data_IF_750740496068
#
_entry.id   IF_750740496068
#
_cell.length_a   1.000
_cell.length_b   1.000
_cell.length_c   1.000
_cell.angle_alpha   90.00
_cell.angle_beta   90.00
_cell.angle_gamma   90.00
#
_symmetry.space_group_name_H-M   'P 1'
#
loop_
_entity.id
_entity.type
_entity.pdbx_description
1 polymer ?
#
# COMPACT_ATOMS: atom_id res chain seq x y z
N UNK A 1 -25.09 41.44 2.95
CA UNK A 1 -25.43 40.39 2.79
C UNK A 1 -25.85 39.34 1.36
N UNK A 2 -26.19 40.29 0.18
CA UNK A 2 -26.59 39.69 -0.79
C UNK A 2 -25.96 39.34 -1.98
N UNK A 3 -24.59 39.92 -1.69
CA UNK A 3 -23.34 39.70 -2.47
C UNK A 3 -22.56 38.66 -2.50
N UNK A 4 -22.87 37.42 -1.25
CA UNK A 4 -22.15 36.60 -0.84
C UNK A 4 -22.90 35.13 -1.55
N UNK A 5 -24.25 35.17 -1.92
CA UNK A 5 -25.10 34.19 -2.35
C UNK A 5 -25.10 33.85 -3.87
N UNK A 6 -24.53 35.24 -4.17
CA UNK A 6 -24.72 35.15 -6.00
C UNK A 6 -23.59 34.92 -6.85
N UNK A 7 -22.55 34.54 -6.22
CA UNK A 7 -21.35 34.39 -7.16
C UNK A 7 -20.84 35.06 -8.24
N UNK A 8 -21.47 36.30 -8.70
CA UNK A 8 -21.53 37.61 -8.93
C UNK A 8 -21.17 38.84 -8.62
N UNK A 9 -20.10 39.00 -7.28
CA UNK A 9 -20.03 40.06 -6.79
C UNK A 9 -19.65 41.48 -7.62
N UNK A 10 -18.96 41.22 -8.21
CA UNK A 10 -19.05 42.26 -9.50
C UNK A 10 -20.10 43.30 -9.65
N UNK A 11 -21.58 42.15 -10.29
CA UNK A 11 -22.43 43.17 -10.88
C UNK A 11 -23.54 43.30 -9.61
N UNK A 12 -23.21 43.37 -8.42
CA UNK A 12 -23.71 43.99 -7.16
C UNK A 12 -22.73 45.17 -6.25
N UNK A 13 -21.67 44.93 -6.71
CA UNK A 13 -21.01 46.28 -6.66
C UNK A 13 -21.47 47.31 -7.70
N UNK A 14 -21.11 46.95 -9.21
CA UNK A 14 -21.55 48.08 -9.72
C UNK A 14 -23.10 49.02 -9.57
N UNK A 15 -24.14 48.22 -9.39
CA UNK A 15 -25.37 48.51 -9.03
C UNK A 15 -25.71 49.49 -7.79
N UNK A 16 -25.07 48.98 -6.84
CA UNK A 16 -24.57 49.91 -5.76
C UNK A 16 -23.73 50.94 -5.74
N UNK A 17 -22.61 51.18 -6.99
CA UNK A 17 -21.74 51.95 -7.16
C UNK A 17 -22.65 53.40 -8.12
N UNK A 18 -24.12 52.86 -8.91
CA UNK A 18 -24.87 53.68 -9.76
C UNK A 18 -25.83 54.37 -8.64
N UNK A 19 -26.05 53.82 -8.14
CA UNK A 19 -27.10 54.49 -7.16
C UNK A 19 -26.58 55.22 -6.12
N UNK A 20 -25.75 55.29 -5.73
CA UNK A 20 -25.46 56.21 -4.66
C UNK A 20 -24.28 57.46 -4.95
N UNK A 21 -24.15 57.49 -6.28
CA UNK A 21 -23.63 59.32 -6.90
C UNK A 21 -22.09 59.81 -6.13
N UNK A 22 -21.84 58.83 -5.66
CA UNK A 22 -20.74 58.96 -4.90
C UNK A 22 -19.68 58.07 -4.83
N UNK A 23 -18.35 58.14 -5.00
CA UNK A 23 -16.87 57.06 -5.24
C UNK A 23 -16.21 57.40 -4.19
N UNK A 24 -16.88 57.68 -3.16
CA UNK A 24 -16.51 58.32 -1.66
C UNK A 24 -16.14 56.54 -0.73
N UNK A 25 -16.98 56.26 -0.87
CA UNK A 25 -17.70 55.10 -0.17
C UNK A 25 -16.79 53.98 -0.94
N UNK A 26 -16.26 54.01 -1.80
CA UNK A 26 -15.41 52.69 -2.40
C UNK A 26 -13.91 52.40 -1.86
N UNK A 27 -13.26 53.79 -1.63
CA UNK A 27 -12.13 53.71 -0.76
C UNK A 27 -11.92 52.78 0.53
N UNK A 28 -13.06 53.84 1.48
CA UNK A 28 -13.21 52.90 3.03
C UNK A 28 -13.38 51.08 2.75
N UNK A 29 -14.56 50.76 2.23
CA UNK A 29 -15.04 49.35 1.79
C UNK A 29 -13.86 48.61 1.11
N UNK A 30 -13.20 48.98 0.27
CA UNK A 30 -11.61 48.21 -0.38
C UNK A 30 -10.55 48.40 0.62
N UNK A 31 -10.53 49.46 1.75
CA UNK A 31 -9.42 48.99 2.61
C UNK A 31 -9.65 47.92 3.69
N UNK A 32 -11.11 48.31 4.22
CA UNK A 32 -12.14 47.65 5.24
C UNK A 32 -12.06 46.19 4.91
N UNK A 33 -12.25 45.76 3.66
CA UNK A 33 -12.36 44.42 3.12
C UNK A 33 -11.00 43.79 3.05
N UNK A 34 -9.56 44.48 2.39
CA UNK A 34 -8.43 44.47 2.23
C UNK A 34 -7.86 43.85 3.59
N UNK A 35 -7.98 44.89 4.74
CA UNK A 35 -7.84 44.18 5.79
C UNK A 35 -8.13 43.24 6.38
N UNK A 36 -9.60 42.91 6.69
CA UNK A 36 -9.87 41.70 7.00
C UNK A 36 -9.35 40.27 6.07
N UNK A 37 -8.77 40.51 5.15
CA UNK A 37 -8.46 39.64 4.09
C UNK A 37 -7.50 39.32 4.60
N UNK A 38 -6.15 40.18 4.50
CA UNK A 38 -4.76 40.12 4.83
C UNK A 38 -4.80 39.99 6.26
N UNK A 39 -5.77 40.19 7.47
CA UNK A 39 -5.56 39.26 8.81
C UNK A 39 -6.56 38.18 8.57
N UNK A 40 -7.10 37.55 8.29
CA UNK A 40 -7.69 36.66 7.80
C UNK A 40 -6.23 35.28 7.22
N UNK A 41 -6.12 36.43 6.43
CA UNK A 41 -4.72 35.64 5.86
C UNK A 41 -3.56 35.09 6.57
N UNK A 42 -3.11 35.80 6.91
CA UNK A 42 -2.48 35.81 8.68
C UNK A 42 -2.40 34.86 9.47
N UNK A 43 -3.32 34.97 9.90
CA UNK A 43 -4.19 34.07 11.16
C UNK A 43 -4.75 32.52 10.31
N UNK A 44 -5.53 32.54 9.86
CA UNK A 44 -5.66 30.87 8.60
C UNK A 44 -4.92 31.22 7.65
N UNK A 45 -3.76 30.12 7.61
CA UNK A 45 -3.06 29.80 6.18
C UNK A 45 -3.69 28.70 5.30
N UNK A 46 -4.76 28.16 6.25
CA UNK A 46 -5.68 26.98 5.70
C UNK A 46 -6.98 27.57 5.13
N UNK A 47 -7.62 28.03 4.04
CA UNK A 47 -8.70 28.39 4.15
C UNK A 47 -9.92 27.44 4.21
N UNK A 48 -10.84 27.43 4.39
CA UNK A 48 -11.93 26.62 5.01
C UNK A 48 -12.61 25.73 3.98
N UNK A 49 -12.37 26.32 2.84
CA UNK A 49 -12.72 25.28 1.58
C UNK A 49 -11.68 23.93 1.22
N UNK A 50 -9.95 24.43 1.43
CA UNK A 50 -9.40 23.32 1.53
C UNK A 50 -9.29 22.44 2.17
N UNK A 51 -9.78 21.96 3.43
CA UNK A 51 -10.20 21.43 4.74
C UNK A 51 -11.41 20.81 4.21
N UNK A 52 -12.57 21.19 3.66
CA UNK A 52 -13.86 20.85 3.26
C UNK A 52 -13.24 19.80 2.00
N UNK A 53 -13.06 19.87 1.17
CA UNK A 53 -12.22 19.40 0.01
C UNK A 53 -11.32 18.21 0.07
N UNK A 54 -10.52 18.67 1.11
CA UNK A 54 -9.68 17.42 1.36
C UNK A 54 -10.71 16.23 2.12
N UNK A 55 -11.18 16.52 3.05
CA UNK A 55 -11.70 15.85 4.02
C UNK A 55 -12.85 15.00 3.48
N UNK A 56 -13.06 15.58 1.99
CA UNK A 56 -14.44 14.93 1.13
C UNK A 56 -13.45 13.94 0.14
N UNK A 57 -12.50 14.86 -0.54
CA UNK A 57 -11.21 13.61 -1.10
C UNK A 57 -10.71 12.56 -0.57
N UNK A 58 -10.80 12.61 0.86
CA UNK A 58 -10.49 11.27 2.13
C UNK A 58 -11.54 10.66 2.30
N UNK A 59 -11.96 11.46 2.36
CA UNK A 59 -13.73 9.80 2.73
C UNK A 59 -13.81 9.21 1.51
N UNK A 60 -13.71 10.05 -0.01
CA UNK A 60 -13.87 9.31 -1.36
C UNK A 60 -12.89 8.51 -1.30
N UNK A 61 -11.72 8.79 -1.39
CA UNK A 61 -10.39 7.51 -1.41
C UNK A 61 -10.43 6.52 -0.54
N UNK A 62 -10.67 6.91 0.73
CA UNK A 62 -11.16 6.02 1.85
C UNK A 62 -11.93 4.89 1.63
N UNK A 63 -13.27 5.21 0.88
CA UNK A 63 -14.31 4.37 0.35
C UNK A 63 -13.69 3.24 -0.94
N UNK A 64 -12.83 4.40 -1.93
CA UNK A 64 -12.80 3.44 -3.19
C UNK A 64 -11.60 2.50 -2.39
N UNK A 65 -10.85 2.46 -1.35
CA UNK A 65 -9.73 1.72 -1.58
C UNK A 65 -10.00 0.10 -0.69
N UNK A 66 -11.46 0.91 0.33
CA UNK A 66 -11.97 -0.44 1.08
C UNK A 66 -12.60 -1.10 -0.10
N UNK A 67 -13.30 -0.66 -0.70
CA UNK A 67 -14.12 -1.45 -2.09
C UNK A 67 -12.66 -2.09 -3.20
N UNK A 68 -12.16 -1.56 -3.41
CA UNK A 68 -10.92 -1.88 -4.12
C UNK A 68 -10.10 -3.52 -3.49
N UNK A 69 -10.57 -3.14 -2.35
CA UNK A 69 -9.94 -4.55 -1.11
C UNK A 69 -10.78 -5.33 -1.20
N UNK A 70 -12.39 -5.01 -0.92
CA UNK A 70 -13.00 -6.15 -0.74
C UNK A 70 -13.31 -6.58 -1.64
N UNK A 71 -12.79 -6.13 -2.71
CA UNK A 71 -12.87 -7.28 -4.49
C UNK A 71 -11.75 -8.22 -4.84
N UNK A 72 -10.56 -7.78 -3.81
CA UNK A 72 -9.21 -8.63 -4.02
C UNK A 72 -9.31 -9.96 -3.10
N UNK A 73 -8.96 -11.01 -3.71
CA UNK A 73 -8.81 -12.38 -3.31
C UNK A 73 -7.69 -12.92 -3.18
N UNK A 74 -7.45 -13.42 -2.42
CA UNK A 74 -5.51 -13.98 -2.06
C UNK A 74 -5.14 -15.07 -2.88
N UNK A 75 -6.10 -15.80 -3.82
CA UNK A 75 -6.11 -16.86 -4.88
C UNK A 75 -5.58 -15.82 -5.91
N UNK A 76 -5.73 -14.72 -6.27
CA UNK A 76 -5.28 -14.26 -7.78
C UNK A 76 -4.32 -13.14 -7.80
N UNK A 77 -3.69 -13.07 -6.15
CA UNK A 77 -2.39 -12.59 -6.07
C UNK A 77 -1.09 -13.37 -5.47
N UNK A 78 -1.02 -14.79 -5.15
CA UNK A 78 -0.73 -15.70 -5.03
C UNK A 78 0.30 -15.79 -6.26
N UNK A 79 1.57 -16.25 -5.61
CA UNK A 79 2.34 -17.02 -6.46
C UNK A 79 3.21 -18.19 -6.27
N UNK A 80 3.21 -19.24 -7.32
CA UNK A 80 3.66 -20.52 -6.59
C UNK A 80 4.57 -21.35 -7.44
N UNK A 81 5.17 -20.22 -8.15
CA UNK A 81 6.78 -20.39 -8.87
C UNK A 81 7.63 -20.56 -8.11
N UNK A 82 7.68 -21.11 -6.61
CA UNK A 82 8.79 -21.29 -5.67
C UNK A 82 9.47 -22.70 -5.88
N UNK A 83 10.37 -23.08 -5.78
CA UNK A 83 11.13 -24.49 -5.58
C UNK A 83 11.28 -24.53 -4.51
N UNK A 84 9.95 -25.94 -3.85
CA UNK A 84 10.51 -26.64 -2.76
C UNK A 84 11.38 -27.17 -2.49
N UNK A 85 12.01 -27.26 -0.80
CA UNK A 85 13.08 -27.78 -0.19
C UNK A 85 12.79 -28.81 1.04
N UNK A 86 13.39 -29.92 0.85
CA UNK A 86 12.44 -30.76 1.69
C UNK A 86 13.68 -30.20 3.28
N UNK A 87 13.13 -30.31 4.55
CA UNK A 87 13.72 -30.24 5.82
C UNK A 87 15.36 -30.81 6.40
N UNK A 88 15.38 -32.36 5.56
CA UNK A 88 16.51 -32.93 5.61
C UNK A 88 17.50 -33.11 4.19
N UNK A 89 17.21 -31.74 3.71
CA UNK A 89 18.00 -31.84 2.23
C UNK A 89 19.24 -30.90 3.11
N UNK A 90 20.67 -31.21 1.76
CA UNK A 90 21.79 -30.49 2.42
C UNK A 90 21.96 -28.94 1.52
N UNK A 91 23.22 -28.75 1.90
CA UNK A 91 23.71 -27.71 1.17
C UNK A 91 23.54 -27.55 -0.34
N UNK A 92 24.35 -28.90 -0.27
CA UNK A 92 24.50 -29.54 -2.06
C UNK A 92 22.73 -29.29 -3.25
N UNK A 93 21.72 -30.17 -2.19
CA UNK A 93 20.84 -29.84 -2.80
C UNK A 93 20.17 -28.75 -2.70
N UNK A 94 19.86 -28.03 -1.90
CA UNK A 94 19.96 -25.91 -1.60
C UNK A 94 20.80 -25.29 -3.03
N UNK A 95 22.23 -25.27 -2.97
CA UNK A 95 22.47 -24.88 -4.44
C UNK A 95 22.03 -25.61 -6.04
N UNK A 96 21.65 -26.76 -5.83
CA UNK A 96 21.34 -27.16 -6.70
C UNK A 96 19.64 -26.50 -7.18
N UNK A 97 19.01 -26.52 -6.29
CA UNK A 97 17.27 -25.80 -6.17
C UNK A 97 17.68 -24.25 -6.52
N UNK A 98 19.06 -23.64 -5.93
CA UNK A 98 19.16 -21.70 -6.03
C UNK A 98 19.33 -21.72 -8.01
N UNK A 99 20.40 -23.01 -8.66
CA UNK A 99 20.94 -22.86 -9.76
C UNK A 99 19.44 -23.06 -11.12
N UNK A 100 18.35 -23.41 -10.20
CA UNK A 100 17.09 -24.01 -10.84
C UNK A 100 15.84 -22.91 -11.53
N UNK A 101 16.30 -22.17 -9.82
CA UNK A 101 15.16 -21.10 -9.28
C UNK A 101 15.02 -19.96 -9.76
N UNK A 102 14.43 -19.13 -10.56
CA UNK A 102 14.30 -17.49 -10.91
C UNK A 102 13.79 -17.06 -9.81
N UNK A 103 13.46 -17.21 -8.64
CA UNK A 103 13.41 -16.74 -7.08
C UNK A 103 14.21 -17.06 -5.87
N UNK A 104 14.43 -15.75 -5.43
CA UNK A 104 15.74 -16.20 -4.45
C UNK A 104 15.11 -16.21 -2.89
N UNK A 105 13.84 -17.18 -3.04
CA UNK A 105 13.56 -18.13 -1.81
C UNK A 105 13.12 -19.04 -1.78
N UNK A 106 13.33 -19.87 -0.44
CA UNK A 106 13.24 -21.26 -1.00
C UNK A 106 11.85 -21.58 0.19
N UNK A 107 11.00 -22.68 0.01
CA UNK A 107 10.39 -22.54 1.11
C UNK A 107 10.56 -23.98 1.47
N UNK A 108 10.52 -24.12 2.36
CA UNK A 108 11.34 -25.48 3.29
C UNK A 108 9.69 -26.20 3.89
N UNK A 109 9.50 -27.76 3.33
CA UNK A 109 8.45 -28.19 3.77
C UNK A 109 9.18 -29.78 4.27
N UNK A 110 8.02 -30.47 4.95
CA UNK A 110 7.93 -31.71 4.88
C UNK A 110 7.40 -32.79 4.07
N UNK A 111 7.43 -33.91 4.17
CA UNK A 111 6.95 -34.95 2.85
C UNK A 111 5.20 -34.93 2.90
N UNK A 112 4.94 -34.35 3.90
CA UNK A 112 3.18 -33.89 3.68
C UNK A 112 2.88 -32.42 3.03
N UNK A 113 4.02 -31.45 3.08
CA UNK A 113 3.82 -30.42 2.05
C UNK A 113 3.14 -29.29 3.61
N UNK A 114 3.83 -29.92 4.86
CA UNK A 114 3.72 -28.83 6.04
C UNK A 114 5.00 -27.68 5.71
N UNK A 115 4.22 -26.75 5.90
CA UNK A 115 5.74 -25.74 5.83
C UNK A 115 6.30 -25.53 7.59
N UNK A 116 7.78 -25.94 7.19
CA UNK A 116 8.48 -25.32 8.49
C UNK A 116 8.97 -24.02 8.77
N UNK A 117 9.39 -23.69 6.97
CA UNK A 117 10.32 -22.60 7.53
C UNK A 117 10.92 -21.58 5.98
N UNK A 118 11.43 -21.00 5.72
CA UNK A 118 12.21 -20.22 4.62
C UNK A 118 13.62 -20.59 4.75
N UNK A 119 14.51 -20.51 3.50
CA UNK A 119 16.00 -20.29 3.36
C UNK A 119 15.76 -18.83 2.64
N UNK A 120 16.74 -18.29 2.71
CA UNK A 120 16.64 -17.03 1.02
C UNK A 120 18.12 -17.08 0.54
N UNK A 121 18.52 -16.61 -0.38
CA UNK A 121 19.84 -17.02 -1.44
C UNK A 121 20.77 -15.79 -0.72
N UNK A 122 20.02 -15.03 0.32
CA UNK A 122 21.07 -13.79 0.99
C UNK A 122 21.79 -14.74 2.20
N UNK A 123 20.99 -15.35 2.64
CA UNK A 123 20.92 -16.23 3.88
C UNK A 123 22.51 -17.25 3.89
N UNK A 124 22.25 -17.96 2.52
CA UNK A 124 23.63 -19.17 2.07
C UNK A 124 24.19 -18.49 1.75
N UNK A 125 24.61 -16.88 0.92
CA UNK A 125 25.33 -16.83 0.13
C UNK A 125 26.43 -17.17 0.08
N UNK A 126 27.27 -16.53 1.91
CA UNK A 126 28.47 -16.92 1.88
C UNK A 126 28.82 -18.58 2.47
N UNK A 127 28.16 -19.23 2.53
CA UNK A 127 28.42 -20.82 2.41
C UNK A 127 28.23 -21.74 1.33
N UNK A 128 27.18 -21.22 0.00
CA UNK A 128 26.50 -21.61 -1.03
C UNK A 128 28.42 -22.19 -2.19
N UNK A 129 29.34 -21.53 -1.81
CA UNK A 129 30.40 -21.73 -2.40
C UNK A 129 31.73 -22.36 -1.96
N UNK A 130 31.70 -22.76 -0.57
CA UNK A 130 31.93 -23.87 -0.31
C UNK A 130 32.20 -25.40 -0.19
N UNK A 131 32.27 -26.30 -1.08
CA UNK A 131 32.36 -27.55 -1.67
C UNK A 131 32.48 -28.13 -0.29
N UNK A 132 33.42 -28.19 0.35
CA UNK A 132 33.16 -28.71 1.79
C UNK A 132 32.34 -28.81 2.93
N UNK A 133 31.27 -27.45 2.89
CA UNK A 133 30.02 -27.54 3.55
C UNK A 133 28.97 -28.23 2.94
N UNK A 134 28.75 -28.61 1.64
CA UNK A 134 27.77 -29.35 1.09
C UNK A 134 26.69 -30.48 1.73
N UNK A 135 27.99 -31.37 2.00
CA UNK A 135 26.92 -32.79 2.61
C UNK A 135 27.32 -32.12 4.14
N UNK A 136 28.06 -31.72 4.77
CA UNK A 136 27.55 -31.30 6.46
C UNK A 136 26.87 -30.73 6.96
N UNK A 137 26.24 -29.29 6.10
CA UNK A 137 25.06 -28.45 6.26
C UNK A 137 23.90 -29.12 6.09
N UNK A 138 22.83 -28.96 6.92
CA UNK A 138 21.72 -29.40 6.58
C UNK A 138 20.59 -27.75 6.36
N UNK A 139 19.68 -27.81 5.30
CA UNK A 139 18.72 -26.99 5.09
C UNK A 139 17.39 -26.45 6.34
N UNK A 140 17.24 -27.51 7.04
CA UNK A 140 16.78 -27.05 8.51
C UNK A 140 17.89 -26.46 9.50
N UNK A 141 18.78 -26.42 9.53
CA UNK A 141 19.70 -25.89 10.32
C UNK A 141 19.82 -24.26 9.68
N UNK A 142 19.72 -23.92 8.66
CA UNK A 142 19.64 -22.65 7.67
C UNK A 142 18.21 -21.53 7.42
N UNK A 143 17.34 -22.77 7.94
CA UNK A 143 15.97 -21.74 7.35
C UNK A 143 15.50 -21.10 9.14
N UNK A 144 15.34 -20.29 8.69
CA UNK A 144 13.74 -19.33 9.70
C UNK A 144 12.61 -19.43 9.34
N UNK A 145 11.83 -19.58 10.93
CA UNK A 145 10.10 -19.20 10.88
C UNK A 145 9.56 -18.06 10.57
N UNK A 146 9.24 -17.77 9.59
CA UNK A 146 8.15 -15.96 9.19
C UNK A 146 7.84 -16.47 10.46
N UNK A 147 7.52 -15.20 11.39
CA UNK A 147 6.43 -14.98 11.91
C UNK A 147 4.73 -14.27 11.63
N UNK A 148 4.81 -14.33 10.36
CA UNK A 148 3.37 -14.01 10.51
C UNK A 148 3.46 -14.48 8.44
N UNK A 149 2.23 -15.25 8.74
CA UNK A 149 1.72 -15.88 7.67
C UNK A 149 0.30 -15.22 6.97
N UNK A 150 -0.07 -15.84 5.90
CA UNK A 150 -1.29 -15.45 5.30
C UNK A 150 -2.12 -16.84 4.68
N UNK A 151 -3.52 -16.72 5.06
CA UNK A 151 -4.61 -17.79 4.89
C UNK A 151 -5.18 -17.39 3.53
N UNK A 152 -5.54 -18.31 2.59
CA UNK A 152 -6.21 -18.24 1.48
C UNK A 152 -7.32 -17.53 1.93
N UNK A 153 -8.06 -17.66 2.82
CA UNK A 153 -9.24 -16.97 3.26
C UNK A 153 -9.47 -15.86 3.72
N UNK A 154 -8.12 -15.22 4.11
CA UNK A 154 -7.60 -14.22 4.68
C UNK A 154 -8.25 -12.80 3.97
N UNK A 155 -8.89 -12.36 4.33
CA UNK A 155 -9.23 -10.78 3.86
C UNK A 155 -7.87 -9.60 3.39
N UNK A 156 -8.19 -9.15 2.21
CA UNK A 156 -7.17 -8.39 1.84
C UNK A 156 -7.01 -7.57 2.22
N UNK A 157 -8.10 -6.87 3.46
CA UNK A 157 -7.37 -5.82 4.34
C UNK A 157 -6.49 -6.28 5.26
N UNK A 158 -6.64 -7.83 5.82
CA UNK A 158 -5.70 -8.27 6.83
C UNK A 158 -4.51 -8.63 6.03
N UNK A 159 -4.56 -9.16 4.75
CA UNK A 159 -3.15 -9.28 3.97
C UNK A 159 -2.44 -8.24 3.95
N UNK A 160 -3.39 -6.97 3.47
CA UNK A 160 -2.51 -5.46 3.46
C UNK A 160 -1.54 -5.13 4.79
N UNK A 161 -2.44 -5.26 5.96
CA UNK A 161 -2.07 -4.85 7.39
C UNK A 161 -0.81 -5.98 7.46
N UNK A 162 -0.59 -7.17 7.16
CA UNK A 162 0.31 -8.46 7.82
C UNK A 162 1.53 -7.35 6.84
N UNK A 163 1.28 -7.24 5.50
CA UNK A 163 2.42 -6.86 4.95
C UNK A 163 3.02 -6.00 5.08
N UNK A 164 2.59 -4.73 5.58
CA UNK A 164 2.57 -3.27 5.87
C UNK A 164 3.45 -3.22 7.09
N UNK A 165 3.09 -4.25 8.01
CA UNK A 165 3.87 -4.50 9.85
C UNK A 165 4.83 -5.29 9.53
N UNK A 166 5.01 -6.36 8.44
CA UNK A 166 5.91 -7.15 8.25
C UNK A 166 7.15 -6.53 7.43
N UNK A 167 9.06 -6.70 7.73
CA UNK A 167 9.90 -6.25 7.28
C UNK A 167 10.27 -6.84 5.98
N UNK A 168 9.59 -8.42 5.59
CA UNK A 168 9.71 -8.97 4.46
C UNK A 168 8.95 -8.49 3.12
N UNK A 169 9.36 -9.17 1.92
CA UNK A 169 9.04 -8.44 0.66
C UNK A 169 7.83 -9.30 0.41
N UNK A 170 8.22 -10.73 0.64
CA UNK A 170 7.26 -11.72 0.75
C UNK A 170 6.37 -12.47 1.85
N UNK A 171 5.25 -12.78 2.02
CA UNK A 171 4.01 -13.12 2.88
C UNK A 171 4.04 -14.91 2.18
N UNK A 172 4.68 -15.87 3.34
CA UNK A 172 4.31 -17.21 2.99
C UNK A 172 2.54 -17.28 2.92
N UNK A 173 1.94 -18.49 2.55
CA UNK A 173 0.63 -18.79 2.05
C UNK A 173 0.76 -20.09 2.48
N UNK A 174 -0.51 -20.32 3.62
CA UNK A 174 -0.50 -21.61 4.18
C UNK A 174 -2.14 -21.67 3.90
N UNK A 175 -2.39 -22.91 4.00
CA UNK A 175 -3.98 -23.53 4.27
C UNK A 175 -3.44 -24.79 5.55
N UNK A 176 -4.29 -24.62 5.62
CA UNK A 176 -4.17 -25.66 7.10
C UNK A 176 -2.39 -25.75 7.82
N UNK A 177 -2.13 -25.19 7.47
CA UNK A 177 -0.29 -25.85 8.26
C UNK A 177 0.03 -25.98 6.87
N UNK A 178 -0.47 -26.14 5.04
CA UNK A 178 0.39 -26.37 4.43
C UNK A 178 0.77 -25.43 3.69
N UNK A 179 2.19 -25.53 2.88
CA UNK A 179 2.71 -24.48 2.28
C UNK A 179 1.99 -24.33 0.55
N UNK A 180 1.14 -23.41 0.50
CA UNK A 180 0.89 -22.95 -0.59
C UNK A 180 1.11 -22.40 -1.86
N UNK A 181 2.09 -21.27 -1.01
CA UNK A 181 2.65 -20.26 -2.13
C UNK A 181 2.99 -18.93 -1.17
N UNK A 182 4.05 -17.81 -1.98
CA UNK A 182 3.78 -16.51 -1.01
C UNK A 182 3.20 -15.52 -1.80
N UNK A 183 2.97 -14.52 -1.54
CA UNK A 183 2.47 -13.28 -1.68
C UNK A 183 3.04 -12.05 -1.86
N UNK A 184 3.80 -11.75 -2.19
CA UNK A 184 4.53 -10.15 -2.71
C UNK A 184 4.28 -8.89 -2.35
N UNK A 185 4.40 -8.07 -1.52
CA UNK A 185 4.12 -6.35 -1.55
C UNK A 185 3.76 -5.78 -3.04
N UNK A 186 4.99 -6.22 -3.98
CA UNK A 186 4.79 -5.78 -4.94
C UNK A 186 3.36 -6.31 -5.90
N UNK A 187 3.21 -7.87 -6.02
CA UNK A 187 1.66 -8.07 -6.71
C UNK A 187 0.66 -7.49 -5.87
N UNK A 188 0.77 -7.73 -4.80
CA UNK A 188 -0.41 -6.72 -3.81
C UNK A 188 -1.09 -5.21 -4.16
N UNK A 189 0.06 -4.26 -4.47
CA UNK A 189 0.08 -3.23 -4.51
C UNK A 189 -0.09 -2.92 -6.35
N UNK A 190 0.25 -3.96 -7.34
CA UNK A 190 -0.27 -4.01 -8.81
C UNK A 190 -1.37 -3.77 -8.84
N UNK A 191 -2.00 -4.71 -8.19
CA UNK A 191 -3.27 -5.39 -8.39
C UNK A 191 -4.43 -4.60 -7.27
N UNK A 192 -3.83 -4.14 -6.82
CA UNK A 192 -4.79 -2.99 -5.68
C UNK A 192 -4.65 -1.67 -7.00
N UNK A 193 -4.12 -1.16 -7.47
CA UNK A 193 -3.79 -0.17 -8.24
C UNK A 193 -4.93 -0.46 -9.45
N UNK A 194 -4.62 -1.55 -10.14
CA UNK A 194 -5.48 -2.25 -11.43
C UNK A 194 -6.98 -1.62 -10.68
N UNK A 195 -7.59 -2.45 -10.21
CA UNK A 195 -8.96 -2.69 -9.35
C UNK A 195 -9.34 -0.83 -8.92
N UNK A 196 -8.50 -0.33 -8.85
CA UNK A 196 -8.92 0.82 -8.33
C UNK A 196 -9.06 1.95 -9.44
N UNK A 197 -8.27 1.59 -10.25
CA UNK A 197 -8.50 2.43 -11.43
C UNK A 197 -9.67 1.71 -12.39
N UNK A 198 -9.85 0.41 -12.64
CA UNK A 198 -11.33 0.55 -12.69
C UNK A 198 -12.59 0.69 -12.11
N UNK A 199 -12.62 1.03 -10.93
CA UNK A 199 -13.68 1.87 -10.32
C UNK A 199 -13.56 3.37 -10.29
N UNK A 200 -12.18 3.78 -10.37
CA UNK A 200 -12.35 5.37 -11.15
C UNK A 200 -12.49 5.67 -11.99
N UNK A 201 -12.71 4.58 -13.13
CA UNK A 201 -13.11 4.55 -14.96
C UNK A 201 -14.63 4.36 -14.98
N UNK A 202 -15.34 4.11 -14.06
CA UNK A 202 -17.00 3.61 -13.45
C UNK A 202 -17.69 4.70 -12.60
#
# INVERSE_FOLDING_TARGET
MIAGVLHAPLTGLFLIADLTQGYTLFMPLMITATISYATIKYFEPNNVYTIQLAKRKELLTHHADKNALTLMKVRQILETDFIKVDKDATLRDLVKAVSESPRNIFPIVDIDDTFLGVVTLNDIRNIMFKPEEYDSVYVKDLMYVPSTSVGLKDSMEDVAHKIQHSRRFNIVVLEDGKYVGFVSRANVFSNYRRILKNISEH
#
